data_IF_623947493857
#
_entry.id   IF_623947493857
#
_cell.length_a   1.000
_cell.length_b   1.000
_cell.length_c   1.000
_cell.angle_alpha   90.00
_cell.angle_beta   90.00
_cell.angle_gamma   90.00
#
_symmetry.space_group_name_H-M   'P 1'
#
loop_
_entity.id
_entity.type
_entity.pdbx_description
1 polymer ?
#
# COMPACT_ATOMS: atom_id res chain seq x y z
N UNK A 1 17.57 19.52 -27.07
CA UNK A 1 17.17 20.05 -25.83
C UNK A 1 16.16 19.18 -25.11
N UNK A 2 16.53 18.51 -23.89
CA UNK A 2 15.31 17.92 -22.68
C UNK A 2 15.53 19.03 -21.88
N UNK A 3 14.51 19.22 -21.11
CA UNK A 3 14.83 19.88 -19.82
C UNK A 3 14.23 18.50 -18.81
N UNK A 4 14.81 18.29 -17.79
CA UNK A 4 14.80 17.43 -16.86
C UNK A 4 13.96 18.51 -15.64
N UNK A 5 13.31 18.71 -15.69
CA UNK A 5 12.62 18.77 -13.79
C UNK A 5 12.34 17.63 -13.18
N UNK A 6 13.69 18.22 -11.99
CA UNK A 6 13.70 17.47 -11.29
C UNK A 6 12.57 17.31 -10.20
N UNK A 7 11.50 16.40 -10.12
CA UNK A 7 10.85 16.27 -9.45
C UNK A 7 11.56 16.13 -7.87
N UNK A 8 11.67 17.15 -6.98
CA UNK A 8 11.68 17.02 -5.56
C UNK A 8 10.94 15.59 -5.21
N UNK A 9 11.31 14.54 -4.20
CA UNK A 9 11.09 14.07 -3.62
C UNK A 9 10.79 14.43 -1.75
N UNK A 10 9.37 14.63 -2.01
CA UNK A 10 9.34 14.93 -0.53
C UNK A 10 8.87 13.46 0.33
N UNK A 11 10.04 13.68 1.26
CA UNK A 11 10.39 12.50 2.48
C UNK A 11 9.45 13.17 3.35
N UNK A 12 8.50 12.13 3.54
CA UNK A 12 7.05 12.59 4.55
C UNK A 12 8.06 11.57 5.50
N UNK A 13 8.04 12.17 6.84
CA UNK A 13 8.97 11.86 7.82
C UNK A 13 8.02 11.02 8.72
N UNK A 14 8.38 10.32 9.41
CA UNK A 14 8.03 8.94 10.05
C UNK A 14 7.37 9.48 11.43
N UNK A 15 6.46 9.57 12.28
CA UNK A 15 5.86 9.66 13.95
C UNK A 15 4.32 9.64 13.82
N UNK A 16 4.54 7.75 13.69
CA UNK A 16 3.14 7.48 14.36
C UNK A 16 3.60 6.38 15.15
N UNK A 17 3.09 6.39 16.07
CA UNK A 17 4.02 5.46 16.97
C UNK A 17 3.13 4.21 17.47
N UNK A 18 3.67 2.98 17.32
CA UNK A 18 2.88 1.58 17.87
C UNK A 18 1.66 1.46 18.46
N UNK A 19 1.05 1.31 16.74
CA UNK A 19 -0.85 0.93 16.80
C UNK A 19 -0.76 -0.56 16.70
N UNK A 20 -1.08 -1.91 17.48
CA UNK A 20 -1.15 -3.24 17.02
C UNK A 20 -1.64 -3.22 15.74
N UNK A 21 -1.55 -4.01 14.79
CA UNK A 21 -2.38 -4.28 13.79
C UNK A 21 -3.40 -4.82 14.32
N UNK A 22 -4.61 -4.81 15.15
CA UNK A 22 -5.61 -5.54 14.80
C UNK A 22 -6.23 -6.27 14.25
N UNK A 23 -6.69 -7.67 14.21
CA UNK A 23 -7.38 -8.04 13.17
C UNK A 23 -7.97 -7.52 12.10
N UNK A 24 -8.61 -8.02 11.01
CA UNK A 24 -9.77 -7.03 10.24
C UNK A 24 -10.55 -7.04 10.53
N UNK A 25 -10.98 -6.06 11.58
CA UNK A 25 -12.28 -5.28 11.59
C UNK A 25 -12.60 -5.01 10.69
N UNK A 26 -13.70 -5.35 10.06
CA UNK A 26 -14.65 -4.55 9.08
C UNK A 26 -14.95 -3.61 9.21
N UNK A 27 -14.87 -2.66 10.25
CA UNK A 27 -14.87 -1.32 10.87
C UNK A 27 -13.72 -0.46 11.09
N UNK A 28 -13.00 -0.77 10.25
CA UNK A 28 -11.56 0.34 10.31
C UNK A 28 -12.22 1.48 10.01
N UNK A 29 -11.90 2.81 10.81
CA UNK A 29 -12.43 3.85 10.11
C UNK A 29 -12.06 4.62 9.14
N UNK A 30 -12.59 4.87 7.86
CA UNK A 30 -11.51 5.34 7.36
C UNK A 30 -11.10 6.88 7.71
N UNK A 31 -9.94 7.62 7.71
CA UNK A 31 -9.86 8.88 8.15
C UNK A 31 -8.86 9.49 6.64
N UNK A 32 -9.51 11.12 7.06
CA UNK A 32 -9.06 11.56 6.30
C UNK A 32 -7.81 12.25 6.41
N UNK A 33 -7.11 13.19 5.76
CA UNK A 33 -5.74 13.86 5.41
C UNK A 33 -5.37 14.39 6.73
N UNK A 34 -6.96 14.82 7.60
CA UNK A 34 -6.57 15.83 9.19
C UNK A 34 -6.52 14.67 10.25
N UNK A 35 -6.83 13.26 9.86
CA UNK A 35 -7.08 12.58 11.10
C UNK A 35 -8.48 12.38 11.28
N UNK A 36 -9.50 12.96 10.72
CA UNK A 36 -10.82 13.09 11.00
C UNK A 36 -11.83 11.93 10.13
N UNK A 37 -12.36 11.41 10.93
CA UNK A 37 -13.43 10.27 10.07
C UNK A 37 -14.25 10.34 9.16
N UNK A 38 -14.14 10.10 8.04
CA UNK A 38 -14.62 9.87 7.03
C UNK A 38 -16.17 10.01 7.59
N UNK A 39 -17.22 11.00 6.63
CA UNK A 39 -18.99 10.74 7.06
C UNK A 39 -18.90 9.12 6.45
N UNK A 40 -19.71 8.54 6.77
CA UNK A 40 -20.47 6.91 6.60
C UNK A 40 -20.85 7.00 5.04
N UNK A 41 -21.40 7.86 4.32
CA UNK A 41 -21.59 8.11 3.24
C UNK A 41 -20.50 8.22 2.38
N UNK A 42 -19.17 8.64 2.38
CA UNK A 42 -17.93 8.85 1.93
C UNK A 42 -17.48 7.55 2.62
N UNK A 43 -17.68 6.88 3.43
CA UNK A 43 -16.61 5.90 3.42
C UNK A 43 -16.96 4.50 2.75
N UNK A 44 -18.68 4.23 2.87
CA UNK A 44 -19.00 3.74 1.43
C UNK A 44 -18.81 3.84 0.32
N UNK A 45 -18.56 4.98 -0.51
CA UNK A 45 -18.73 5.37 -1.36
C UNK A 45 -17.27 5.17 -1.81
N UNK A 46 -15.86 5.16 -0.88
CA UNK A 46 -14.39 4.93 -1.36
C UNK A 46 -14.30 3.45 -1.44
N UNK A 47 -15.26 2.74 -0.62
CA UNK A 47 -14.91 0.88 -0.24
C UNK A 47 -15.37 0.60 -1.81
N UNK A 48 -16.40 1.54 -2.33
CA UNK A 48 -16.94 0.60 -3.62
C UNK A 48 -15.87 1.23 -4.51
N UNK A 49 -15.48 2.19 -4.57
CA UNK A 49 -14.35 2.72 -5.53
C UNK A 49 -13.10 2.44 -5.34
N UNK A 50 -13.09 1.64 -4.19
CA UNK A 50 -11.46 1.11 -4.13
C UNK A 50 -11.39 -0.53 -4.71
N UNK A 51 -13.06 -1.27 -4.33
CA UNK A 51 -13.37 -2.58 -4.95
C UNK A 51 -13.12 -2.49 -6.69
N UNK A 52 -13.89 -1.38 -7.42
CA UNK A 52 -13.31 -0.85 -8.50
C UNK A 52 -12.00 -0.71 -9.63
N UNK A 53 -11.33 -0.51 -8.34
CA UNK A 53 -9.98 0.11 -8.57
C UNK A 53 -9.26 -1.26 -8.63
N UNK A 54 -9.25 -1.95 -7.65
CA UNK A 54 -8.89 -3.51 -7.12
C UNK A 54 -9.27 -4.29 -8.48
N UNK A 55 -10.55 -4.29 -8.60
CA UNK A 55 -10.74 -5.05 -10.04
C UNK A 55 -10.43 -4.76 -11.28
N UNK A 56 -9.93 -3.37 -11.74
CA UNK A 56 -9.27 -2.96 -12.57
C UNK A 56 -7.82 -3.16 -13.01
N UNK A 57 -7.43 -3.37 -11.60
CA UNK A 57 -5.77 -3.54 -11.23
C UNK A 57 -5.63 -5.36 -11.97
N UNK A 58 -6.80 -6.04 -11.44
CA UNK A 58 -6.33 -7.52 -11.50
C UNK A 58 -6.84 -7.59 -13.05
N UNK A 59 -7.48 -6.97 -13.58
CA UNK A 59 -7.57 -7.31 -14.88
C UNK A 59 -6.51 -6.68 -15.98
N UNK A 60 -5.63 -5.53 -15.68
CA UNK A 60 -4.78 -5.16 -15.66
C UNK A 60 -3.55 -5.78 -15.63
N UNK A 61 -3.38 -6.55 -14.58
CA UNK A 61 -2.60 -7.83 -14.42
C UNK A 61 -2.44 -9.10 -15.06
N UNK A 62 -3.61 -9.64 -15.22
CA UNK A 62 -3.72 -10.85 -16.29
C UNK A 62 -4.08 -10.23 -17.92
N UNK A 63 -3.79 -9.10 -18.09
CA UNK A 63 -3.49 -8.59 -18.98
C UNK A 63 -1.99 -8.95 -19.47
N UNK A 64 -1.19 -9.06 -18.54
CA UNK A 64 0.36 -9.39 -18.56
C UNK A 64 0.89 -10.01 -20.00
N UNK A 65 1.60 -9.66 -21.06
CA UNK A 65 2.32 -10.02 -21.66
C UNK A 65 3.20 -11.24 -20.40
N UNK A 66 3.99 -12.64 -20.82
CA UNK A 66 4.95 -13.33 -20.39
C UNK A 66 6.08 -12.30 -19.87
N UNK A 67 6.55 -11.64 -20.84
CA UNK A 67 7.79 -10.31 -20.62
C UNK A 67 7.29 -10.04 -19.58
N UNK A 68 6.09 -9.19 -19.19
CA UNK A 68 5.83 -8.24 -17.60
C UNK A 68 5.72 -8.73 -16.68
N UNK A 69 5.43 -10.22 -16.99
CA UNK A 69 4.55 -11.26 -15.77
C UNK A 69 5.94 -11.37 -15.00
N UNK A 70 7.21 -11.62 -15.55
CA UNK A 70 8.77 -11.44 -15.64
C UNK A 70 9.21 -10.28 -15.25
N UNK A 71 9.13 -9.38 -15.79
CA UNK A 71 9.60 -7.88 -14.97
C UNK A 71 8.50 -8.32 -13.49
N UNK A 72 7.27 -8.38 -13.40
CA UNK A 72 6.59 -8.32 -11.88
C UNK A 72 7.14 -9.20 -10.69
N UNK A 73 7.73 -10.74 -11.20
CA UNK A 73 8.30 -11.10 -10.47
C UNK A 73 9.44 -10.60 -9.91
N UNK A 74 10.53 -10.40 -11.18
CA UNK A 74 11.54 -9.35 -10.74
C UNK A 74 11.40 -8.26 -9.37
N UNK A 75 10.50 -7.67 -9.80
CA UNK A 75 10.05 -5.98 -9.24
C UNK A 75 9.64 -6.61 -7.77
N UNK A 76 8.52 -7.79 -7.46
CA UNK A 76 8.54 -8.53 -5.83
C UNK A 76 9.53 -8.84 -5.69
N UNK A 77 10.77 -9.36 -6.22
CA UNK A 77 12.02 -10.06 -5.38
C UNK A 77 12.70 -8.79 -4.92
N UNK A 78 12.68 -7.26 -5.97
CA UNK A 78 13.46 -6.25 -5.51
C UNK A 78 12.91 -5.57 -4.17
N UNK A 79 11.59 -5.60 -3.99
CA UNK A 79 10.77 -4.75 -3.12
C UNK A 79 11.04 -5.95 -1.72
N UNK A 80 11.00 -7.18 -1.99
CA UNK A 80 10.89 -7.82 -0.64
C UNK A 80 12.59 -7.10 -0.11
N UNK A 81 13.25 -7.52 -0.77
CA UNK A 81 15.27 -7.12 -0.45
C UNK A 81 15.10 -5.49 0.07
N UNK A 82 14.43 -4.83 -0.76
CA UNK A 82 14.03 -3.37 0.17
C UNK A 82 13.56 -3.60 1.63
N UNK A 83 12.75 -3.62 1.91
CA UNK A 83 11.92 -4.84 2.88
C UNK A 83 12.74 -5.07 3.99
N UNK A 84 13.60 -6.03 3.81
CA UNK A 84 14.33 -6.90 4.28
C UNK A 84 15.82 -5.41 5.07
N UNK A 85 16.09 -5.01 4.23
CA UNK A 85 17.36 -3.57 3.99
C UNK A 85 16.30 -2.68 5.15
N UNK A 86 15.23 -2.34 4.96
CA UNK A 86 14.42 -0.99 5.63
C UNK A 86 14.00 -2.28 7.22
N UNK A 87 14.26 -3.03 7.43
CA UNK A 87 13.74 -4.12 8.26
C UNK A 87 11.96 -3.88 8.86
N UNK A 88 11.48 -3.45 7.63
CA UNK A 88 9.74 -3.86 7.73
C UNK A 88 9.67 -5.21 7.70
N UNK A 89 8.64 -5.52 9.29
CA UNK A 89 8.74 -6.87 9.17
C UNK A 89 7.60 -7.71 8.39
N UNK A 90 7.90 -8.59 8.03
CA UNK A 90 7.54 -9.28 7.30
C UNK A 90 6.09 -9.78 7.95
N UNK A 91 5.06 -9.56 7.70
CA UNK A 91 3.36 -9.66 7.74
C UNK A 91 3.56 -11.99 8.50
N UNK A 92 3.60 -11.66 9.45
CA UNK A 92 3.72 -12.69 9.93
C UNK A 92 5.01 -13.38 11.43
N UNK A 93 5.97 -11.76 11.60
CA UNK A 93 6.62 -11.94 12.75
C UNK A 93 6.12 -11.18 14.05
N UNK A 94 4.85 -11.09 14.17
CA UNK A 94 4.18 -10.78 15.72
C UNK A 94 3.89 -12.32 16.05
N UNK A 95 4.73 -12.75 16.62
CA UNK A 95 3.91 -14.13 17.81
C UNK A 95 5.21 -13.78 18.35
N UNK A 96 5.12 -14.27 19.82
CA UNK A 96 5.66 -14.33 20.62
C UNK A 96 6.88 -13.80 21.14
N UNK A 97 6.88 -12.20 22.26
CA UNK A 97 7.93 -12.31 23.15
C UNK A 97 7.13 -11.39 23.91
N UNK A 98 6.93 -12.05 25.90
CA UNK A 98 6.89 -11.32 26.90
C UNK A 98 5.66 -11.15 26.75
#
# INVERSE_FOLDING_TARGET
>A
MVRIAAVALLAFAVSALAAPQAPEDANETILDFEGNPLPEAKQKEFLELDKEGQKKFDELVASYTEKQQGIDKELKVISAKQSDILGIPKSGEEEATA
#
